data_IF_566858709850
#
_entry.id   IF_566858709850
#
_cell.length_a   1.000
_cell.length_b   1.000
_cell.length_c   1.000
_cell.angle_alpha   90.00
_cell.angle_beta   90.00
_cell.angle_gamma   90.00
#
_symmetry.space_group_name_H-M   'P 1'
#
loop_
_entity.id
_entity.type
_entity.pdbx_description
1 polymer ?
#
# COMPACT_ATOMS: atom_id res chain seq x y z
N UNK A 1 -12.87 -11.78 -8.18
CA UNK A 1 -12.64 -10.39 -8.17
C UNK A 1 -12.53 -9.74 -9.49
N UNK A 2 -11.36 -9.93 -10.36
CA UNK A 2 -11.54 -9.70 -11.93
C UNK A 2 -12.48 -9.68 -12.47
N UNK A 3 -12.99 -11.21 -12.53
CA UNK A 3 -14.13 -11.75 -13.03
C UNK A 3 -15.48 -10.58 -13.31
N UNK A 4 -15.70 -9.90 -11.65
CA UNK A 4 -16.99 -9.60 -11.33
C UNK A 4 -16.54 -7.48 -11.60
N UNK A 5 -15.31 -7.15 -11.53
CA UNK A 5 -14.95 -6.03 -12.14
C UNK A 5 -14.29 -5.89 -13.10
N UNK A 6 -14.30 -7.02 -13.79
CA UNK A 6 -13.92 -6.84 -15.19
C UNK A 6 -14.56 -5.98 -16.46
N UNK A 7 -14.27 -5.30 -17.06
CA UNK A 7 -14.96 -4.30 -17.91
C UNK A 7 -15.87 -5.90 -19.13
N UNK A 8 -16.78 -6.05 -18.69
CA UNK A 8 -17.31 -6.97 -19.80
C UNK A 8 -18.49 -5.72 -20.27
N UNK A 9 -19.44 -6.28 -21.45
CA UNK A 9 -20.49 -5.39 -21.78
C UNK A 9 -21.56 -6.14 -20.95
N UNK A 10 -21.83 -7.27 -20.30
CA UNK A 10 -22.57 -7.70 -19.48
C UNK A 10 -22.18 -7.52 -17.84
N UNK A 11 -22.52 -6.19 -17.53
CA UNK A 11 -22.25 -5.51 -16.13
C UNK A 11 -23.44 -6.80 -15.21
N UNK A 12 -22.80 -7.64 -13.97
CA UNK A 12 -23.98 -8.62 -13.58
C UNK A 12 -25.31 -7.89 -12.99
N UNK A 13 -25.82 -8.40 -12.87
CA UNK A 13 -27.77 -7.24 -12.09
C UNK A 13 -27.33 -7.41 -10.47
N UNK A 14 -27.15 -6.16 -10.27
CA UNK A 14 -26.92 -5.59 -8.67
C UNK A 14 -25.97 -5.05 -8.38
N UNK A 15 -25.57 -4.05 -7.49
CA UNK A 15 -24.71 -3.57 -6.81
C UNK A 15 -23.16 -4.50 -6.24
N UNK A 16 -22.12 -4.35 -6.24
CA UNK A 16 -20.86 -4.99 -5.85
C UNK A 16 -19.92 -3.87 -5.17
N UNK A 17 -19.66 -4.03 -3.64
CA UNK A 17 -18.51 -3.29 -3.56
C UNK A 17 -17.45 -3.94 -3.61
N UNK A 18 -16.36 -3.46 -3.87
CA UNK A 18 -15.37 -4.36 -3.69
C UNK A 18 -14.14 -3.09 -2.48
N UNK A 19 -13.73 -3.69 -1.65
CA UNK A 19 -12.94 -3.03 -0.56
C UNK A 19 -11.21 -3.88 -1.00
N UNK A 20 -10.56 -3.08 -1.22
CA UNK A 20 -9.00 -3.43 -0.96
C UNK A 20 -7.82 -2.47 -0.73
N UNK A 21 -6.80 -2.60 -0.91
CA UNK A 21 -5.62 -2.37 -0.65
C UNK A 21 -5.34 -1.86 -1.71
N UNK A 22 -3.87 -1.14 -1.42
CA UNK A 22 -2.50 -0.42 -2.71
C UNK A 22 -2.56 -1.54 -4.20
N UNK A 23 -3.00 -3.04 -4.17
CA UNK A 23 -3.07 -3.93 -4.65
C UNK A 23 -3.76 -3.35 -5.49
N UNK A 24 -5.34 -3.29 -5.63
CA UNK A 24 -6.32 -2.23 -6.35
C UNK A 24 -5.36 -1.71 -7.42
N UNK A 25 -4.69 -1.16 -7.37
CA UNK A 25 -4.20 -0.08 -7.82
C UNK A 25 -2.91 -0.98 -9.02
N UNK A 26 -2.42 -1.87 -8.62
CA UNK A 26 -1.52 -2.22 -9.91
C UNK A 26 -2.03 -3.45 -10.61
N UNK A 27 -1.59 -3.49 -11.97
CA UNK A 27 -1.97 -4.80 -12.84
C UNK A 27 -3.40 -5.05 -13.07
N UNK A 28 -4.89 -4.67 -12.30
CA UNK A 28 -5.66 -5.12 -12.18
C UNK A 28 -6.45 -3.96 -13.09
N UNK A 29 -7.20 -4.63 -14.02
CA UNK A 29 -8.38 -4.09 -15.41
C UNK A 29 -9.52 -3.93 -14.63
N UNK A 30 -9.84 -2.82 -14.09
CA UNK A 30 -11.14 -3.05 -12.97
C UNK A 30 -11.95 -1.38 -13.63
N UNK A 31 -12.85 -1.42 -13.72
CA UNK A 31 -13.81 -0.75 -14.33
C UNK A 31 -15.06 -0.21 -13.24
N UNK A 32 -15.21 1.31 -12.18
CA UNK A 32 -15.96 1.08 -11.15
C UNK A 32 -16.80 2.44 -11.57
N UNK A 33 -17.68 2.19 -11.09
CA UNK A 33 -18.65 3.84 -11.15
C UNK A 33 -18.56 4.91 -9.94
N UNK A 34 -18.20 4.25 -9.15
CA UNK A 34 -17.57 5.13 -7.84
C UNK A 34 -16.49 4.56 -7.38
N UNK A 35 -15.97 5.57 -6.51
CA UNK A 35 -14.60 5.26 -5.63
C UNK A 35 -14.62 6.02 -4.84
N UNK A 36 -14.25 5.14 -3.49
CA UNK A 36 -13.62 5.48 -2.15
C UNK A 36 -12.67 5.38 -1.94
N UNK A 37 -12.08 5.80 -1.67
CA UNK A 37 -10.29 6.07 -0.78
C UNK A 37 -9.72 6.86 0.07
N UNK A 38 -8.85 6.16 1.07
CA UNK A 38 -8.53 7.08 1.94
C UNK A 38 -7.14 7.85 1.01
N UNK A 39 -6.91 9.45 1.60
CA UNK A 39 -5.95 10.20 1.56
C UNK A 39 -4.51 9.38 1.30
N UNK A 40 -3.95 9.87 0.15
CA UNK A 40 -2.90 9.21 -0.67
C UNK A 40 -2.08 10.67 -0.98
N UNK A 41 -0.75 9.97 -1.92
CA UNK A 41 0.00 11.22 -2.44
C UNK A 41 -0.90 11.70 -3.82
N UNK A 42 -0.88 12.38 -4.66
CA UNK A 42 -1.97 12.76 -5.48
C UNK A 42 -1.50 12.16 -6.81
N UNK A 43 -0.25 11.12 -7.11
CA UNK A 43 -0.32 10.91 -8.29
C UNK A 43 -0.32 9.56 -8.17
N UNK A 44 -0.59 9.00 -6.70
CA UNK A 44 -1.28 7.39 -6.25
C UNK A 44 -3.05 7.78 -6.62
N UNK A 45 -3.44 8.51 -5.95
CA UNK A 45 -4.52 9.27 -6.40
C UNK A 45 -4.85 9.07 -8.03
N UNK A 46 -4.14 9.72 -8.54
CA UNK A 46 -3.82 9.77 -9.68
C UNK A 46 -4.42 8.45 -10.93
N UNK A 47 -3.61 7.59 -10.47
CA UNK A 47 -3.83 5.82 -10.50
C UNK A 47 -4.53 5.07 -10.40
N UNK A 48 -5.03 5.43 -8.90
CA UNK A 48 -6.52 5.01 -8.61
C UNK A 48 -7.61 5.51 -9.30
N UNK A 49 -7.93 6.94 -9.36
CA UNK A 49 -8.73 7.49 -10.30
C UNK A 49 -8.93 6.59 -11.82
N UNK A 50 -7.35 6.63 -12.50
CA UNK A 50 -7.57 5.41 -13.51
C UNK A 50 -8.36 4.08 -13.76
N UNK A 51 -9.28 4.07 -13.00
CA UNK A 51 -9.75 2.70 -12.67
C UNK A 51 -11.65 3.36 -12.11
N UNK A 52 -11.40 4.19 -12.67
CA UNK A 52 -13.16 4.69 -12.42
C UNK A 52 -13.69 5.57 -14.26
N UNK A 53 -14.70 5.15 -14.02
CA UNK A 53 -15.11 5.22 -15.39
C UNK A 53 -13.88 5.09 -16.33
N UNK A 54 -12.99 3.44 -16.50
CA UNK A 54 -11.81 3.46 -16.64
C UNK A 54 -11.81 3.68 -18.72
N UNK A 55 -13.70 2.52 -19.08
CA UNK A 55 -13.70 2.58 -20.50
C UNK A 55 -14.80 3.35 -21.00
N UNK A 56 -14.73 4.29 -22.26
CA UNK A 56 -15.42 4.71 -22.46
C UNK A 56 -16.63 3.74 -23.50
N UNK A 57 -17.95 4.25 -23.44
CA UNK A 57 -18.96 3.44 -23.87
C UNK A 57 -19.25 2.83 -22.97
N UNK A 58 -19.20 2.11 -21.47
CA UNK A 58 -20.20 1.41 -20.86
C UNK A 58 -21.27 2.03 -20.41
N UNK A 59 -22.29 1.08 -20.13
CA UNK A 59 -23.22 1.94 -19.53
C UNK A 59 -23.31 2.20 -18.09
N UNK A 60 -23.41 3.12 -17.57
CA UNK A 60 -23.41 3.31 -15.65
C UNK A 60 -25.12 3.06 -15.25
N UNK A 61 -25.20 2.90 -14.29
CA UNK A 61 -26.40 3.24 -13.78
C UNK A 61 -27.04 4.53 -13.11
N UNK A 62 -28.20 4.78 -13.17
CA UNK A 62 -28.89 6.09 -12.39
C UNK A 62 -27.92 6.25 -11.47
N UNK A 63 -27.98 7.78 -10.97
CA UNK A 63 -26.85 7.82 -10.20
C UNK A 63 -25.12 7.88 -10.14
N UNK A 64 -25.27 7.58 -10.86
CA UNK A 64 -23.20 7.08 -11.36
C UNK A 64 -22.98 7.16 -12.93
N UNK A 65 -23.97 8.03 -13.43
CA UNK A 65 -23.31 8.82 -14.80
C UNK A 65 -22.05 9.21 -15.07
N UNK A 66 -21.37 10.14 -13.71
CA UNK A 66 -20.51 10.93 -13.64
C UNK A 66 -19.50 10.08 -12.76
N UNK A 67 -18.39 10.06 -13.33
CA UNK A 67 -17.29 9.88 -12.69
C UNK A 67 -17.46 10.77 -11.00
N UNK A 68 -17.22 10.20 -9.91
CA UNK A 68 -17.07 10.72 -8.40
C UNK A 68 -16.34 9.74 -7.78
N UNK A 69 -15.17 10.59 -6.78
CA UNK A 69 -14.43 9.75 -6.40
C UNK A 69 -14.38 10.37 -4.67
N UNK A 70 -14.49 9.77 -3.75
CA UNK A 70 -14.60 10.49 -2.48
C UNK A 70 -13.28 10.05 -1.48
N UNK A 71 -12.55 11.04 -1.21
CA UNK A 71 -11.09 10.80 -0.71
C UNK A 71 -11.15 11.16 0.98
N UNK A 72 -11.39 10.34 1.39
CA UNK A 72 -11.19 10.18 3.22
C UNK A 72 -10.05 11.09 4.02
N UNK A 73 -10.48 11.50 4.55
CA UNK A 73 -9.04 12.35 5.51
C UNK A 73 -9.56 12.79 6.81
N UNK A 74 -8.37 12.98 7.46
CA UNK A 74 -8.96 13.14 9.24
C UNK A 74 -9.05 14.06 9.51
N UNK A 75 -10.83 14.21 10.63
CA UNK A 75 -10.70 15.07 10.48
C UNK A 75 -10.43 16.55 11.34
N UNK A 76 -9.63 15.95 12.15
CA UNK A 76 -8.54 16.95 12.49
C UNK A 76 -7.32 17.48 12.03
N UNK A 77 -7.20 17.13 10.73
CA UNK A 77 -6.20 17.25 9.83
C UNK A 77 -5.18 16.57 9.54
N UNK A 78 -3.75 16.52 9.36
CA UNK A 78 -2.52 15.87 9.10
C UNK A 78 -1.69 16.19 10.31
N UNK A 79 -2.24 17.52 11.24
CA UNK A 79 -0.95 18.04 12.09
C UNK A 79 -0.99 17.12 13.09
N UNK A 80 -1.80 16.29 13.72
CA UNK A 80 -1.77 15.97 14.72
C UNK A 80 -1.20 14.50 14.57
N UNK A 81 -1.01 14.15 13.49
CA UNK A 81 0.10 13.06 12.79
C UNK A 81 1.64 13.50 12.96
N UNK A 82 2.21 14.61 13.14
CA UNK A 82 3.54 14.79 13.47
C UNK A 82 4.30 15.05 14.59
N UNK A 83 3.26 15.02 15.51
CA UNK A 83 3.71 14.43 16.84
C UNK A 83 3.60 12.29 16.58
N UNK A 84 4.74 12.15 16.22
CA UNK A 84 4.66 11.03 15.06
C UNK A 84 3.52 9.54 15.29
N UNK A 85 2.55 9.60 14.68
CA UNK A 85 1.39 8.63 14.77
C UNK A 85 1.18 8.14 13.82
N UNK A 86 0.37 7.08 13.66
CA UNK A 86 -0.11 6.24 12.26
C UNK A 86 -1.58 5.95 12.09
N UNK A 87 -2.03 6.58 11.62
CA UNK A 87 -3.61 6.82 11.23
C UNK A 87 -4.13 5.58 9.66
N UNK A 88 -4.39 5.03 8.97
CA UNK A 88 -5.03 4.76 7.76
C UNK A 88 -4.06 4.66 6.92
N UNK A 89 -2.62 4.27 7.01
CA UNK A 89 -1.77 4.34 6.17
C UNK A 89 -0.82 5.83 5.90
N UNK A 90 -1.47 6.93 6.85
CA UNK A 90 -0.79 8.34 6.72
C UNK A 90 -0.04 7.78 8.21
N UNK A 91 1.57 9.21 7.88
CA UNK A 91 2.41 8.79 8.97
C UNK A 91 3.48 8.01 9.20
N UNK A 92 3.80 8.00 10.37
CA UNK A 92 4.65 7.00 10.87
C UNK A 92 4.77 6.29 12.43
N UNK A 93 5.07 5.11 12.19
CA UNK A 93 4.93 4.52 13.82
C UNK A 93 6.33 3.99 13.70
N UNK A 94 6.64 3.76 15.08
CA UNK A 94 8.12 2.85 15.51
C UNK A 94 7.38 1.33 15.70
N UNK A 95 8.69 0.46 15.02
CA UNK A 95 8.70 -1.15 15.53
C UNK A 95 10.27 -1.20 15.59
N UNK A 96 10.08 -1.73 16.89
CA UNK A 96 11.47 -1.84 17.22
C UNK A 96 12.74 -0.85 16.66
N UNK A 97 12.66 0.34 17.33
CA UNK A 97 13.34 1.37 16.98
C UNK A 97 13.77 1.99 15.73
N UNK A 98 13.28 1.04 14.81
CA UNK A 98 13.04 1.60 13.30
C UNK A 98 11.95 2.48 12.86
N UNK A 99 11.36 3.45 12.73
CA UNK A 99 10.32 4.14 12.01
C UNK A 99 9.73 3.56 10.63
N UNK A 100 8.38 3.04 10.71
CA UNK A 100 7.93 2.65 9.22
C UNK A 100 6.74 3.49 8.94
N UNK A 101 6.35 3.05 7.86
CA UNK A 101 4.98 3.85 7.52
C UNK A 101 4.64 3.52 5.72
N UNK A 102 3.07 3.86 5.66
CA UNK A 102 3.12 3.55 4.27
C UNK A 102 3.30 5.15 3.38
N UNK A 103 2.74 5.57 3.62
CA UNK A 103 2.88 7.34 3.13
C UNK A 103 3.10 8.22 4.05
N UNK A 104 4.15 8.20 4.18
CA UNK A 104 5.35 8.72 5.71
C UNK A 104 5.53 10.51 4.68
N UNK A 105 5.43 10.92 4.07
CA UNK A 105 5.69 12.46 3.48
C UNK A 105 4.17 13.21 3.56
N UNK A 106 4.01 12.85 5.26
CA UNK A 106 2.62 14.35 5.42
C UNK A 106 2.86 15.22 4.58
N UNK A 107 3.56 16.33 4.03
CA UNK A 107 3.79 17.53 3.13
C UNK A 107 2.95 17.43 2.59
N UNK A 108 3.84 16.36 1.90
CA UNK A 108 2.68 15.83 -0.18
C UNK A 108 1.19 15.17 -0.08
N UNK A 109 0.99 14.81 1.30
CA UNK A 109 -0.50 13.98 1.98
C UNK A 109 -1.25 16.12 2.16
N UNK A 110 -0.79 16.70 3.07
CA UNK A 110 -1.17 18.04 3.24
C UNK A 110 -1.25 18.71 1.67
N UNK A 111 -0.79 18.71 0.98
CA UNK A 111 -0.59 19.52 -0.41
C UNK A 111 -1.81 18.61 -1.03
N UNK A 112 -1.96 17.55 -1.40
CA UNK A 112 -2.82 16.35 -2.25
C UNK A 112 -4.30 16.95 -1.41
N UNK A 113 -4.95 16.98 0.19
CA UNK A 113 -5.48 17.25 0.77
C UNK A 113 -6.27 18.84 0.69
N UNK A 114 -5.26 19.32 0.33
CA UNK A 114 -5.58 20.99 -0.11
C UNK A 114 -6.21 21.05 -1.50
N UNK A 115 -5.44 20.33 -2.62
CA UNK A 115 -6.07 20.01 -3.50
C UNK A 115 -7.18 19.66 -4.23
N UNK A 116 -7.51 18.55 -3.64
CA UNK A 116 -8.80 18.05 -3.29
C UNK A 116 -10.19 18.90 -2.67
N UNK A 117 -9.70 19.56 -1.72
CA UNK A 117 -10.50 20.30 -1.22
C UNK A 117 -10.69 22.29 -1.73
N UNK A 118 -9.48 22.37 -2.70
CA UNK A 118 -9.62 23.82 -3.28
C UNK A 118 -10.63 23.32 -4.73
N UNK A 119 -10.28 22.02 -5.24
CA UNK A 119 -10.97 21.65 -6.68
C UNK A 119 -11.90 20.73 -6.55
N UNK A 120 -13.27 20.91 -7.07
CA UNK A 120 -14.00 19.73 -6.80
C UNK A 120 -14.11 18.78 -7.92
N UNK A 121 -13.48 19.51 -9.23
CA UNK A 121 -13.69 18.86 -10.37
C UNK A 121 -11.96 18.72 -11.04
N UNK A 122 -11.72 17.69 -11.69
CA UNK A 122 -10.51 17.86 -12.03
C UNK A 122 -11.04 17.20 -13.95
N UNK A 123 -10.31 17.80 -14.65
CA UNK A 123 -10.56 17.41 -15.90
C UNK A 123 -8.83 16.64 -16.58
N UNK A 124 -8.86 15.36 -16.39
CA UNK A 124 -7.92 14.30 -16.71
C UNK A 124 -8.09 13.70 -18.04
N UNK A 125 -6.97 13.86 -18.93
CA UNK A 125 -5.46 14.27 -18.65
C UNK A 125 -4.90 15.23 -18.42
N UNK A 126 -5.83 16.34 -18.84
CA UNK A 126 -4.90 17.64 -18.88
C UNK A 126 -4.71 18.33 -17.48
N UNK A 127 -4.60 17.99 -16.48
CA UNK A 127 -4.38 18.11 -15.21
C UNK A 127 -3.85 17.32 -14.59
N UNK A 128 -3.11 16.29 -14.98
CA UNK A 128 -2.33 15.81 -14.46
C UNK A 128 -0.82 16.04 -13.91
N UNK A 129 -0.05 16.57 -14.41
CA UNK A 129 0.93 17.32 -14.72
C UNK A 129 0.34 18.39 -13.55
N UNK A 130 -0.32 19.13 -13.41
CA UNK A 130 -0.35 20.78 -12.82
C UNK A 130 -0.72 19.77 -11.02
N UNK A 131 -1.34 18.57 -10.78
CA UNK A 131 -1.90 18.05 -9.79
C UNK A 131 -0.50 17.68 -9.31
N UNK A 132 0.17 16.79 -10.10
CA UNK A 132 1.68 16.25 -9.11
C UNK A 132 2.41 17.20 -9.27
N UNK A 133 2.78 18.00 -9.65
CA UNK A 133 3.93 19.22 -9.61
C UNK A 133 3.09 20.06 -8.18
N UNK A 134 1.93 19.99 -8.51
CA UNK A 134 1.44 21.10 -7.18
C UNK A 134 1.50 20.60 -5.84
N UNK A 135 1.40 19.19 -5.82
CA UNK A 135 1.57 18.48 -4.34
C UNK A 135 2.98 17.77 -4.21
N UNK A 136 3.81 17.75 -5.00
CA UNK A 136 5.17 16.97 -4.84
C UNK A 136 6.65 17.73 -5.19
N UNK A 137 5.88 19.01 -5.76
CA UNK A 137 7.54 19.66 -5.80
C UNK A 137 7.98 20.54 -4.55
N UNK A 138 9.22 20.70 -4.44
CA UNK A 138 10.23 21.20 -3.14
C UNK A 138 9.69 22.62 -3.20
N UNK A 139 9.45 23.65 -4.05
CA UNK A 139 9.06 24.79 -3.97
C UNK A 139 7.55 25.18 -3.37
N UNK A 140 6.53 24.09 -3.29
CA UNK A 140 5.38 23.63 -2.99
C UNK A 140 5.66 23.64 -1.63
N UNK A 141 6.33 22.73 -1.57
CA UNK A 141 6.60 21.76 0.65
C UNK A 141 7.12 23.10 0.92
N UNK A 142 8.00 23.62 0.24
CA UNK A 142 8.31 25.09 1.07
C UNK A 142 7.81 25.61 1.59
N UNK A 143 7.12 26.29 0.14
CA UNK A 143 5.92 27.10 0.75
C UNK A 143 4.82 26.60 1.55
N UNK A 144 4.33 25.61 1.85
CA UNK A 144 3.61 24.71 2.60
C UNK A 144 4.03 24.81 4.32
N UNK A 145 5.55 24.91 4.34
CA UNK A 145 6.40 25.06 5.75
C UNK A 145 6.36 26.17 6.09
N UNK A 146 6.53 26.98 5.47
CA UNK A 146 6.70 28.67 5.45
C UNK A 146 5.05 29.39 5.93
N UNK A 147 4.13 28.40 5.46
CA UNK A 147 2.42 28.59 6.23
C UNK A 147 2.54 27.90 7.29
N UNK A 148 2.83 26.43 7.38
CA UNK A 148 1.80 26.55 8.74
C UNK A 148 3.06 25.74 9.82
N UNK A 149 4.68 26.32 9.57
CA UNK A 149 5.81 26.24 10.36
C UNK A 149 6.58 25.28 10.51
N UNK A 150 7.61 25.74 11.16
CA UNK A 150 8.98 24.89 11.08
C UNK A 150 8.53 23.35 11.78
N UNK A 151 7.48 22.71 12.45
CA UNK A 151 7.34 21.67 13.07
C UNK A 151 6.95 20.47 11.67
N UNK A 152 6.28 21.18 10.94
CA UNK A 152 6.48 19.88 9.53
C UNK A 152 7.32 19.91 8.76
N UNK A 153 8.48 20.93 8.94
CA UNK A 153 10.07 20.77 7.99
C UNK A 153 10.41 19.69 8.85
N UNK A 154 10.53 19.91 9.94
CA UNK A 154 11.37 19.48 11.12
C UNK A 154 10.97 17.44 11.28
N UNK A 155 9.49 17.21 11.24
CA UNK A 155 8.82 16.20 10.68
C UNK A 155 9.20 15.54 9.35
N UNK A 156 9.12 16.13 8.20
CA UNK A 156 10.00 15.87 7.34
C UNK A 156 11.14 15.22 6.84
N UNK A 157 12.06 16.12 7.40
CA UNK A 157 13.47 16.24 7.68
C UNK A 157 13.92 15.13 8.53
N UNK A 158 13.11 14.75 9.57
CA UNK A 158 13.34 13.52 10.71
C UNK A 158 13.15 12.16 9.97
N UNK A 159 12.00 12.26 9.24
CA UNK A 159 11.26 10.66 8.37
C UNK A 159 11.87 10.72 7.32
N UNK A 160 12.30 11.98 6.18
CA UNK A 160 12.52 11.38 5.04
C UNK A 160 13.48 11.65 4.60
N UNK A 161 14.53 12.71 5.07
CA UNK A 161 16.24 12.96 5.52
C UNK A 161 16.75 11.89 4.86
N UNK A 162 16.64 10.91 5.55
CA UNK A 162 17.26 8.88 5.68
C UNK A 162 17.74 8.59 3.98
N UNK A 163 16.92 9.69 3.12
CA UNK A 163 17.32 8.82 2.27
C UNK A 163 18.13 8.43 1.32
N UNK A 164 20.25 9.45 1.86
CA UNK A 164 21.24 9.17 1.54
C UNK A 164 21.53 7.54 2.33
N UNK A 165 20.89 6.89 3.29
CA UNK A 165 21.34 5.84 3.78
C UNK A 165 21.14 4.80 2.84
N UNK A 166 19.60 4.80 2.39
CA UNK A 166 19.10 3.85 1.10
C UNK A 166 19.90 4.17 -0.25
N UNK A 167 20.04 5.14 -0.46
CA UNK A 167 20.71 5.07 -1.77
C UNK A 167 22.50 4.87 -1.63
N UNK A 168 23.42 4.90 -0.19
CA UNK A 168 24.42 4.42 0.28
C UNK A 168 24.36 2.29 -0.14
N UNK A 169 23.31 2.17 0.42
CA UNK A 169 23.08 1.01 0.23
C UNK A 169 22.98 0.35 -1.19
N UNK A 170 21.60 1.01 -1.45
CA UNK A 170 21.88 0.57 -3.16
C UNK A 170 22.77 0.37 -3.69
N UNK A 171 24.05 1.59 -3.79
CA UNK A 171 25.07 1.82 -4.54
C UNK A 171 26.05 0.82 -4.06
N UNK A 172 25.61 0.34 -3.45
CA UNK A 172 26.71 -0.90 -2.29
C UNK A 172 26.24 -2.58 -3.43
N UNK A 173 25.51 -2.25 -4.19
CA UNK A 173 24.68 -3.38 -4.97
C UNK A 173 24.51 -3.44 -6.68
N UNK A 174 24.48 -2.16 -7.00
CA UNK A 174 24.67 -1.36 -8.52
C UNK A 174 25.64 -2.21 -9.08
N UNK A 175 25.38 -2.92 -10.15
CA UNK A 175 26.55 -3.48 -11.39
C UNK A 175 26.51 -1.87 -12.25
N UNK A 176 27.79 -1.98 -12.20
CA UNK A 176 28.72 -0.64 -12.97
C UNK A 176 28.08 -1.23 -14.64
N UNK A 177 27.40 -0.11 -15.67
CA UNK A 177 26.60 -0.15 -15.90
C UNK A 177 28.09 0.40 -17.53
N UNK A 178 29.38 0.82 -16.95
CA UNK A 178 30.53 0.94 -17.67
C UNK A 178 31.23 0.35 -17.72
N UNK A 179 31.56 -1.29 -17.16
CA UNK A 179 32.25 -2.40 -17.24
C UNK A 179 31.76 -3.40 -18.08
N UNK A 180 32.89 -4.08 -18.61
CA UNK A 180 32.72 -5.05 -19.45
C UNK A 180 31.97 -6.66 -18.67
N UNK A 181 30.60 -6.78 -18.72
CA UNK A 181 30.05 -7.96 -18.22
C UNK A 181 31.05 -9.03 -17.94
N UNK A 182 31.18 -9.55 -16.38
CA UNK A 182 32.22 -10.68 -15.71
C UNK A 182 33.50 -10.07 -15.40
N UNK A 183 33.74 -8.67 -15.38
CA UNK A 183 35.05 -8.54 -14.39
C UNK A 183 34.85 -8.06 -13.22
N UNK A 184 33.44 -8.03 -12.89
CA UNK A 184 33.65 -7.59 -11.95
C UNK A 184 32.71 -8.78 -10.70
N UNK A 185 33.16 -9.48 -9.73
CA UNK A 185 32.80 -10.38 -8.49
C UNK A 185 31.59 -10.00 -8.26
N UNK A 186 30.14 -11.06 -8.02
CA UNK A 186 29.39 -10.87 -7.12
C UNK A 186 29.78 -10.78 -5.95
N UNK A 187 29.39 -9.51 -5.14
CA UNK A 187 29.47 -9.78 -3.52
C UNK A 187 29.26 -11.35 -2.75
N UNK A 188 30.09 -12.12 -2.63
CA UNK A 188 29.82 -13.65 -1.84
C UNK A 188 29.38 -13.30 0.30
N UNK A 189 29.21 -12.30 0.10
CA UNK A 189 28.68 -12.22 1.48
C UNK A 189 27.45 -12.63 2.40
N UNK A 190 26.68 -13.78 1.34
CA UNK A 190 25.85 -13.86 1.46
C UNK A 190 24.25 -12.98 1.84
N UNK A 191 24.35 -12.00 1.47
CA UNK A 191 24.02 -10.72 1.94
C UNK A 191 22.80 -10.97 0.78
N UNK A 192 21.49 -11.56 1.51
CA UNK A 192 20.41 -11.32 0.14
C UNK A 192 19.85 -10.30 -0.87
N UNK A 193 20.78 -10.11 -2.57
CA UNK A 193 20.88 -8.77 -2.93
C UNK A 193 19.06 -9.04 -3.30
N UNK A 194 18.88 -7.68 -2.75
CA UNK A 194 17.12 -7.29 -3.12
C UNK A 194 17.03 -6.12 -3.84
N UNK A 195 16.05 -6.46 -5.25
CA UNK A 195 16.08 -5.40 -6.21
C UNK A 195 14.75 -4.61 -5.74
N UNK A 196 14.15 -5.14 -4.91
CA UNK A 196 12.87 -4.39 -4.31
C UNK A 196 12.97 -3.71 -2.51
N UNK A 197 12.65 -2.77 -2.59
CA UNK A 197 12.74 -2.42 -0.88
C UNK A 197 11.75 -2.95 -0.12
N UNK A 198 11.43 -3.74 1.03
CA UNK A 198 10.02 -4.56 1.56
C UNK A 198 11.03 -5.49 2.56
N UNK A 199 10.19 -5.45 3.69
CA UNK A 199 10.26 -6.87 4.53
C UNK A 199 9.37 -8.05 3.73
N UNK A 200 10.26 -8.99 3.58
CA UNK A 200 9.85 -10.77 3.49
C UNK A 200 9.35 -11.14 4.27
N UNK A 201 7.79 -11.67 4.30
CA UNK A 201 7.53 -12.28 5.71
C UNK A 201 7.46 -13.78 5.39
N UNK A 202 7.32 -14.41 6.46
CA UNK A 202 7.61 -15.79 6.93
C UNK A 202 6.55 -16.98 5.92
N UNK A 203 6.88 -17.21 5.30
CA UNK A 203 5.92 -18.49 4.53
C UNK A 203 5.93 -20.09 5.08
N UNK A 204 4.99 -19.86 5.77
CA UNK A 204 4.34 -21.12 6.78
C UNK A 204 4.07 -22.23 5.50
N UNK A 205 4.77 -23.09 5.46
CA UNK A 205 4.05 -24.45 4.62
C UNK A 205 3.51 -25.78 5.33
N UNK A 206 2.65 -25.90 4.77
CA UNK A 206 1.70 -27.06 5.41
C UNK A 206 1.78 -28.18 5.31
N UNK A 207 1.90 -29.51 6.02
CA UNK A 207 2.48 -30.71 5.98
C UNK A 207 1.33 -31.17 4.37
N UNK A 208 0.26 -31.14 4.54
CA UNK A 208 -0.96 -31.34 3.31
C UNK A 208 -1.73 -30.14 2.94
N UNK A 209 -3.04 -30.67 1.66
CA UNK A 209 -2.96 -29.40 1.18
C UNK A 209 -4.37 -28.81 2.39
N UNK A 210 -4.74 -27.98 2.60
CA UNK A 210 -5.92 -27.93 3.48
C UNK A 210 -7.12 -26.81 3.05
N UNK A 211 -7.96 -27.40 2.79
CA UNK A 211 -9.06 -25.86 2.49
C UNK A 211 -9.45 -24.91 2.97
N UNK A 212 -8.81 -24.03 2.84
CA UNK A 212 -8.89 -22.44 2.87
C UNK A 212 -10.62 -21.88 2.90
N UNK A 213 -10.66 -20.52 3.38
CA UNK A 213 -11.66 -19.90 3.35
C UNK A 213 -12.71 -19.56 2.45
N UNK A 214 -11.98 -19.91 1.13
CA UNK A 214 -12.79 -19.24 0.00
C UNK A 214 -13.28 -20.61 -1.04
N UNK A 215 -12.72 -22.29 -0.40
CA UNK A 215 -13.18 -22.76 -0.94
C UNK A 215 -12.47 -23.32 -1.80
N UNK A 216 -10.75 -23.09 -1.43
CA UNK A 216 -9.56 -23.69 -2.82
C UNK A 216 -8.73 -24.01 -1.26
N UNK A 217 -8.08 -25.08 -2.07
CA UNK A 217 -6.81 -25.94 -1.53
C UNK A 217 -6.07 -25.40 -1.03
N UNK A 218 -5.23 -25.07 -0.40
CA UNK A 218 -4.05 -24.06 -0.06
C UNK A 218 -2.91 -25.07 0.44
N UNK A 219 -1.95 -24.87 0.43
CA UNK A 219 -0.49 -25.69 0.44
C UNK A 219 0.63 -24.40 1.49
N UNK A 220 0.48 -23.47 1.66
CA UNK A 220 1.31 -22.60 2.11
C UNK A 220 0.62 -21.42 2.70
N UNK A 221 0.60 -20.73 3.88
CA UNK A 221 0.20 -19.01 4.19
C UNK A 221 1.53 -17.97 4.51
N UNK A 222 1.90 -16.72 4.11
CA UNK A 222 3.01 -15.86 3.91
C UNK A 222 1.86 -14.57 5.15
N UNK A 223 3.35 -14.85 6.26
CA UNK A 223 2.42 -13.80 7.15
C UNK A 223 2.90 -12.50 6.76
N UNK A 224 2.52 -11.34 7.34
CA UNK A 224 3.04 -9.70 7.20
C UNK A 224 4.40 -9.65 8.04
N UNK A 225 5.22 -9.43 7.22
CA UNK A 225 6.82 -9.56 7.67
C UNK A 225 6.82 -8.92 9.73
N UNK A 226 5.84 -8.15 10.27
CA UNK A 226 5.78 -7.26 10.99
C UNK A 226 5.28 -8.90 12.10
N UNK A 227 4.74 -9.67 11.52
CA UNK A 227 4.49 -10.94 12.18
C UNK A 227 5.04 -11.95 12.37
N UNK A 228 6.20 -11.82 11.47
CA UNK A 228 7.14 -12.79 10.65
C UNK A 228 8.61 -13.12 11.72
N UNK A 229 8.79 -11.98 12.73
CA UNK A 229 10.17 -11.66 13.26
C UNK A 229 9.93 -12.57 14.59
N UNK A 230 11.27 -13.77 14.49
CA UNK A 230 11.29 -14.69 15.35
C UNK A 230 10.43 -15.40 15.06
N UNK A 231 9.79 -16.26 14.02
CA UNK A 231 9.38 -17.22 13.77
C UNK A 231 10.37 -17.93 12.82
N UNK A 232 10.77 -19.14 13.13
CA UNK A 232 11.56 -20.40 11.93
C UNK A 232 10.54 -20.97 10.94
N UNK A 233 10.71 -20.45 9.81
CA UNK A 233 9.95 -20.80 8.62
C UNK A 233 9.84 -22.20 8.56
N UNK A 234 10.73 -23.00 9.08
CA UNK A 234 11.18 -24.03 9.01
C UNK A 234 10.22 -25.29 10.09
N UNK A 235 10.23 -23.99 11.01
CA UNK A 235 9.11 -25.06 12.12
C UNK A 235 8.10 -25.78 11.41
N UNK A 236 7.62 -27.06 12.11
CA UNK A 236 6.61 -27.61 12.09
C UNK A 236 5.43 -26.77 12.51
N UNK A 237 3.97 -26.56 11.02
CA UNK A 237 3.24 -26.16 11.03
C UNK A 237 2.19 -26.65 11.55
N UNK A 238 1.35 -26.33 12.51
CA UNK A 238 -0.32 -26.88 13.24
C UNK A 238 -1.09 -26.27 12.22
N UNK A 239 -2.30 -27.22 11.56
CA UNK A 239 -3.66 -26.43 11.16
C UNK A 239 -4.15 -26.89 11.52
N UNK A 240 -5.69 -26.05 12.28
CA UNK A 240 -7.26 -26.01 12.73
C UNK A 240 -8.07 -26.07 12.17
N UNK A 241 -8.76 -26.67 11.38
CA UNK A 241 -10.02 -25.95 11.38
C UNK A 241 -11.14 -25.27 12.22
N UNK A 242 -11.34 -24.02 12.02
CA UNK A 242 -11.94 -23.51 12.97
C UNK A 242 -13.22 -22.46 12.55
N UNK A 243 -14.52 -23.33 12.76
CA UNK A 243 -15.65 -22.74 11.98
C UNK A 243 -14.98 -22.49 10.34
N UNK A 244 -15.68 -21.21 10.23
CA UNK A 244 -15.44 -20.39 8.42
C UNK A 244 -13.78 -20.16 8.30
N UNK A 245 -12.96 -20.20 9.60
CA UNK A 245 -11.66 -19.89 9.52
C UNK A 245 -10.46 -20.79 9.75
N UNK A 246 -9.40 -21.11 9.32
CA UNK A 246 -8.17 -21.87 9.80
C UNK A 246 -7.43 -21.11 10.85
N UNK A 247 -7.05 -21.95 11.51
CA UNK A 247 -6.39 -21.52 12.79
C UNK A 247 -4.66 -22.32 12.64
N UNK A 248 -3.57 -21.51 12.33
CA UNK A 248 -2.36 -22.04 12.00
C UNK A 248 -1.57 -21.54 12.96
N UNK A 249 -0.83 -22.61 13.61
CA UNK A 249 0.35 -22.74 14.59
C UNK A 249 1.69 -22.86 14.28
N UNK A 250 2.23 -21.87 14.90
CA UNK A 250 4.20 -22.32 14.85
C UNK A 250 5.02 -21.60 15.59
N UNK A 251 5.26 -22.55 16.74
CA UNK A 251 5.40 -22.56 17.92
C UNK A 251 4.60 -22.31 18.67
N UNK A 252 4.53 -21.15 19.74
CA UNK A 252 3.90 -20.53 20.76
C UNK A 252 2.60 -19.88 20.01
N UNK A 253 2.90 -19.22 18.96
CA UNK A 253 2.12 -18.33 17.60
C UNK A 253 1.31 -18.86 17.20
N UNK A 254 -0.28 -18.50 17.08
CA UNK A 254 -1.25 -18.64 16.33
C UNK A 254 -2.00 -17.79 15.52
N UNK A 255 -2.23 -17.84 14.61
CA UNK A 255 -2.87 -16.88 13.27
C UNK A 255 -4.05 -17.67 13.44
N UNK A 256 -5.13 -16.86 13.13
CA UNK A 256 -6.35 -17.14 12.20
C UNK A 256 -6.17 -16.50 11.02
N UNK A 257 -6.75 -17.75 9.82
CA UNK A 257 -7.30 -17.10 8.63
C UNK A 257 -8.32 -17.34 7.59
N UNK A 258 -9.24 -16.61 7.52
CA UNK A 258 -10.42 -16.23 7.40
C UNK A 258 -11.23 -15.44 6.22
N UNK A 259 -12.16 -15.09 5.46
CA UNK A 259 -12.69 -14.47 4.75
C UNK A 259 -11.63 -13.15 4.74
N UNK A 260 -11.69 -12.23 5.93
CA UNK A 260 -11.08 -11.06 5.90
C UNK A 260 -9.57 -11.09 5.80
N UNK A 261 -8.86 -12.48 5.49
CA UNK A 261 -7.41 -12.45 5.50
C UNK A 261 -6.86 -13.14 6.84
N UNK A 262 -5.58 -12.78 7.39
CA UNK A 262 -4.43 -13.13 8.24
C UNK A 262 -4.61 -12.40 9.58
N UNK A 263 -5.19 -12.84 10.58
CA UNK A 263 -4.98 -12.27 11.75
C UNK A 263 -4.28 -12.77 12.75
N UNK A 264 -3.82 -12.17 13.82
CA UNK A 264 -3.02 -12.55 15.21
C UNK A 264 -4.40 -13.21 15.90
N UNK A 265 -3.82 -14.72 16.65
CA UNK A 265 -4.60 -14.66 17.94
C UNK A 265 -4.47 -14.61 19.17
N UNK A 266 -4.77 -13.69 20.14
CA UNK A 266 -4.33 -13.63 21.55
C UNK A 266 -4.39 -14.60 22.10
N UNK A 267 -3.29 -15.34 22.53
CA UNK A 267 -3.04 -16.37 23.58
C UNK A 267 -3.98 -15.92 24.28
N UNK A 268 -5.50 -17.16 25.59
CA UNK A 268 -5.82 -16.74 25.82
C UNK A 268 -5.57 -16.40 27.42
#
# INVERSE_FOLDING_TARGET
MEAALAPDTRRRAGGLIVVGTQTLEQSLDIDADHLVTDLCPVDVLLQRLGRLHRRAGLHHPPGFEAPSCVVLAPEAGLEPLLAPRFDNGLGAFETNGAWSGVYMDLSVLELTRRLVAERREWTIPEQNRLLVESALHEDRIETLHGALGDHWRGYRERFLGGGDAKAQAAKAVLLSTRRTFGDEAFPDDGAAIRTRLGAEGARLTFAYPVMGPFGREITALTLPAHWSQGLDPRAPVTVEPAGDALRVGVGDRWFRYDRRGVGSVRAA
#
